data_IF_018136899234
#
_entry.id   IF_018136899234
#
_cell.length_a   1.000
_cell.length_b   1.000
_cell.length_c   1.000
_cell.angle_alpha   90.00
_cell.angle_beta   90.00
_cell.angle_gamma   90.00
#
_symmetry.space_group_name_H-M   'P 1'
#
loop_
_entity.id
_entity.type
_entity.pdbx_description
1 polymer ?
#
# COMPACT_ATOMS: atom_id res chain seq x y z
N UNK A 1 14.79 -16.08 -5.75
CA UNK A 1 13.93 -16.85 -6.09
C UNK A 1 12.69 -16.45 -5.71
N UNK A 2 11.88 -15.71 -4.75
CA UNK A 2 10.58 -14.93 -4.50
C UNK A 2 10.26 -14.64 -6.04
N UNK A 3 10.63 -13.76 -7.09
CA UNK A 3 10.65 -13.16 -7.82
C UNK A 3 10.17 -14.41 -9.27
N UNK A 4 10.49 -15.60 -8.77
CA UNK A 4 10.28 -16.49 -9.47
C UNK A 4 9.13 -17.81 -9.74
N UNK A 5 9.12 -17.47 -8.33
CA UNK A 5 7.74 -17.92 -7.32
C UNK A 5 6.40 -16.74 -8.31
N UNK A 6 6.74 -15.63 -7.71
CA UNK A 6 5.46 -14.59 -8.12
C UNK A 6 5.51 -14.70 -9.90
N UNK A 7 6.54 -15.23 -10.50
CA UNK A 7 6.41 -14.96 -11.88
C UNK A 7 5.75 -16.35 -12.17
N UNK A 8 6.31 -17.34 -12.20
CA UNK A 8 5.93 -18.49 -12.48
C UNK A 8 4.13 -18.91 -12.17
N UNK A 9 4.21 -18.17 -10.80
CA UNK A 9 2.32 -18.46 -10.08
C UNK A 9 1.41 -17.70 -11.09
N UNK A 10 1.92 -16.32 -11.88
CA UNK A 10 1.25 -15.33 -12.72
C UNK A 10 1.36 -16.29 -13.77
N UNK A 11 2.25 -16.78 -14.91
CA UNK A 11 2.32 -17.46 -16.06
C UNK A 11 0.72 -18.79 -15.39
N UNK A 12 1.24 -19.21 -14.36
CA UNK A 12 0.50 -20.33 -14.11
C UNK A 12 -1.32 -19.71 -14.33
N UNK A 13 -1.04 -18.71 -13.53
CA UNK A 13 -2.93 -18.49 -13.73
C UNK A 13 -3.40 -17.71 -14.89
N UNK A 14 -2.58 -17.44 -16.17
CA UNK A 14 -3.14 -17.49 -17.77
C UNK A 14 -3.47 -18.85 -17.97
N UNK A 15 -3.33 -20.24 -17.67
CA UNK A 15 -4.02 -21.06 -18.07
C UNK A 15 -5.17 -21.65 -17.69
N UNK A 16 -5.56 -22.50 -18.11
CA UNK A 16 -7.15 -23.24 -18.07
C UNK A 16 -6.80 -24.24 -16.60
N UNK A 17 -7.02 -23.48 -15.42
CA UNK A 17 -7.23 -24.14 -13.77
C UNK A 17 -8.49 -24.45 -13.69
N UNK A 18 -8.47 -25.31 -12.99
CA UNK A 18 -10.11 -25.80 -12.08
C UNK A 18 -10.24 -24.24 -11.07
N UNK A 19 -11.33 -24.28 -10.45
CA UNK A 19 -11.40 -23.13 -9.35
C UNK A 19 -10.38 -23.06 -8.10
N UNK A 20 -10.37 -24.49 -7.80
CA UNK A 20 -9.13 -25.20 -6.55
C UNK A 20 -8.08 -24.36 -7.09
N UNK A 21 -7.30 -24.80 -7.94
CA UNK A 21 -6.37 -24.43 -8.57
C UNK A 21 -5.83 -23.65 -8.43
N UNK A 22 -7.01 -22.47 -9.19
CA UNK A 22 -6.98 -20.95 -9.52
C UNK A 22 -6.55 -20.45 -7.95
N UNK A 23 -7.77 -20.96 -7.49
CA UNK A 23 -7.78 -20.73 -5.43
C UNK A 23 -6.33 -20.99 -5.11
N UNK A 24 -5.76 -22.08 -5.34
CA UNK A 24 -4.11 -22.02 -4.49
C UNK A 24 -3.20 -21.62 -5.11
N UNK A 25 -2.85 -21.05 -6.38
CA UNK A 25 -2.13 -20.28 -7.45
C UNK A 25 -2.29 -18.73 -6.52
N UNK A 26 -3.47 -18.19 -6.61
CA UNK A 26 -4.02 -17.06 -5.52
C UNK A 26 -3.29 -16.86 -4.33
N UNK A 27 -3.57 -17.91 -3.71
CA UNK A 27 -2.84 -17.78 -2.47
C UNK A 27 -1.15 -17.59 -2.47
N UNK A 28 -0.45 -18.81 -3.41
CA UNK A 28 0.98 -18.58 -3.41
C UNK A 28 1.62 -17.30 -3.86
N UNK A 29 0.75 -16.62 -4.91
CA UNK A 29 0.71 -15.59 -5.23
C UNK A 29 1.07 -13.87 -4.08
N UNK A 30 -0.05 -14.54 -3.57
CA UNK A 30 -0.23 -13.56 -2.38
C UNK A 30 0.74 -14.00 -1.34
N UNK A 31 1.54 -14.84 -1.03
CA UNK A 31 1.89 -14.97 -0.11
C UNK A 31 3.44 -14.64 -0.68
N UNK A 32 3.89 -15.28 -1.61
CA UNK A 32 5.16 -14.31 -1.87
C UNK A 32 5.19 -12.74 -2.51
N UNK A 33 4.16 -12.19 -2.58
CA UNK A 33 4.03 -10.65 -2.34
C UNK A 33 4.52 -10.18 -1.22
N UNK A 34 3.86 -11.00 -0.45
CA UNK A 34 3.55 -10.52 0.92
C UNK A 34 4.96 -10.65 2.22
N UNK A 35 5.36 -11.36 1.42
CA UNK A 35 7.22 -11.97 1.73
C UNK A 35 7.96 -11.15 1.08
N UNK A 36 7.60 -10.25 -0.04
CA UNK A 36 8.56 -9.42 -0.82
C UNK A 36 8.53 -8.46 0.27
N UNK A 37 7.20 -7.65 0.71
CA UNK A 37 7.02 -6.70 1.06
C UNK A 37 7.68 -6.73 2.73
N UNK A 38 8.07 -7.87 3.19
CA UNK A 38 8.50 -8.00 4.51
C UNK A 38 10.25 -8.22 4.43
N UNK A 39 10.40 -8.78 3.42
CA UNK A 39 12.21 -8.68 2.99
C UNK A 39 12.52 -6.86 2.27
N UNK A 40 11.45 -6.47 1.98
CA UNK A 40 11.68 -5.06 1.84
C UNK A 40 11.98 -3.92 2.74
N UNK A 41 10.91 -4.48 3.81
CA UNK A 41 10.35 -3.66 4.63
C UNK A 41 12.37 -3.79 6.06
N UNK A 42 12.76 -5.20 5.97
CA UNK A 42 13.91 -5.46 6.59
C UNK A 42 14.98 -4.97 6.20
N UNK A 43 15.10 -4.58 5.21
CA UNK A 43 15.99 -4.26 4.18
C UNK A 43 16.25 -2.29 4.43
N UNK A 44 15.10 -1.62 4.05
CA UNK A 44 14.34 -0.58 4.59
C UNK A 44 14.78 -0.09 6.16
N UNK A 45 14.59 -1.05 7.00
CA UNK A 45 14.91 -0.37 8.52
C UNK A 45 16.33 -0.59 8.32
N UNK A 46 17.25 -1.48 8.13
CA UNK A 46 18.71 -0.76 8.25
C UNK A 46 19.01 0.63 7.33
N UNK A 47 18.63 0.90 6.04
CA UNK A 47 18.74 1.59 5.76
C UNK A 47 18.03 3.47 6.36
N UNK A 48 17.02 3.05 6.76
CA UNK A 48 16.33 4.16 7.88
C UNK A 48 17.35 4.40 9.26
N UNK A 49 18.00 3.66 9.65
CA UNK A 49 18.77 3.48 10.88
C UNK A 49 19.53 4.39 10.25
N UNK A 50 20.61 4.08 9.20
CA UNK A 50 21.97 4.62 8.47
C UNK A 50 21.66 6.40 8.07
N UNK A 51 20.40 6.22 7.84
CA UNK A 51 19.92 7.46 6.99
C UNK A 51 19.97 7.23 5.50
N UNK A 52 20.23 6.38 5.15
CA UNK A 52 20.55 6.13 3.66
C UNK A 52 19.65 5.81 2.52
N UNK A 53 18.03 6.05 3.15
CA UNK A 53 16.52 6.12 2.00
C UNK A 53 17.42 6.97 0.84
N UNK A 54 17.40 7.12 -0.22
CA UNK A 54 17.14 8.01 -1.60
C UNK A 54 15.64 7.73 -2.14
N UNK A 55 14.91 8.34 -2.70
CA UNK A 55 14.09 8.21 -2.97
C UNK A 55 14.22 8.70 -5.11
N UNK A 56 13.80 7.70 -5.27
CA UNK A 56 13.90 7.70 -6.66
C UNK A 56 12.83 8.31 -7.62
N UNK A 57 12.80 9.31 -7.33
CA UNK A 57 11.61 10.51 -8.56
C UNK A 57 11.66 10.25 -9.47
N UNK A 58 10.91 10.43 -10.28
CA UNK A 58 10.63 9.79 -11.62
C UNK A 58 9.26 10.26 -12.04
N UNK A 59 9.19 10.60 -13.30
CA UNK A 59 7.56 10.73 -13.96
C UNK A 59 7.38 9.69 -14.02
N UNK A 60 5.47 9.33 -13.49
CA UNK A 60 4.26 8.37 -13.32
C UNK A 60 3.37 8.66 -13.93
N UNK A 61 3.18 7.87 -14.43
CA UNK A 61 1.72 7.77 -15.06
C UNK A 61 0.92 7.54 -13.61
N UNK A 62 0.32 8.35 -13.40
CA UNK A 62 -0.81 8.25 -12.00
C UNK A 62 -1.85 7.39 -12.25
N UNK A 63 -2.55 7.14 -12.96
CA UNK A 63 -3.65 6.54 -13.48
C UNK A 63 -3.58 5.60 -12.96
N UNK A 64 -2.62 4.76 -14.05
CA UNK A 64 -1.87 3.52 -13.97
C UNK A 64 -1.67 2.97 -12.59
N UNK A 65 -0.65 3.92 -12.05
CA UNK A 65 -0.71 3.42 -10.60
C UNK A 65 -2.04 3.26 -9.44
N UNK A 66 -2.77 4.12 -9.67
CA UNK A 66 -4.14 4.04 -9.16
C UNK A 66 -4.48 2.90 -9.57
N UNK A 67 -4.88 2.46 -10.65
CA UNK A 67 -5.13 1.32 -10.87
C UNK A 67 -4.89 -0.14 -10.75
N UNK A 68 -3.48 -0.05 -10.52
CA UNK A 68 -2.71 -0.93 -9.60
C UNK A 68 -3.07 -0.98 -8.15
N UNK A 69 -3.57 -0.36 -7.57
CA UNK A 69 -3.90 -0.28 -6.11
C UNK A 69 -5.73 -0.31 -6.18
N UNK A 70 -6.29 -0.31 -7.10
CA UNK A 70 -7.39 -0.74 -7.17
C UNK A 70 -7.41 -2.44 -7.46
N UNK A 71 -6.73 -2.86 -8.03
CA UNK A 71 -6.74 -4.19 -8.37
C UNK A 71 -6.36 -4.79 -7.30
N UNK A 72 -5.70 -4.16 -6.61
CA UNK A 72 -4.71 -4.90 -5.54
C UNK A 72 -6.18 -5.22 -4.29
N UNK A 73 -6.23 -3.91 -3.90
CA UNK A 73 -6.90 -3.62 -3.24
C UNK A 73 -8.31 -4.57 -3.03
N UNK A 74 -9.27 -4.76 -4.64
CA UNK A 74 -10.25 -5.99 -4.81
C UNK A 74 -9.64 -7.08 -4.94
N UNK A 75 -8.76 -7.42 -5.31
CA UNK A 75 -8.42 -9.08 -5.13
C UNK A 75 -8.03 -8.98 -3.36
N UNK A 76 -7.31 -8.24 -2.79
CA UNK A 76 -7.54 -8.60 -0.82
C UNK A 76 -9.27 -8.97 -0.82
N UNK A 77 -9.71 -7.93 -0.75
CA UNK A 77 -10.95 -7.85 -0.31
C UNK A 77 -12.07 -9.15 -0.54
N UNK A 78 -12.27 -9.80 -1.97
CA UNK A 78 -12.85 -10.73 -2.50
C UNK A 78 -12.25 -11.76 -1.57
N UNK A 79 -11.40 -11.94 -0.88
CA UNK A 79 -10.53 -13.46 -1.09
C UNK A 79 -11.24 -13.37 1.12
N UNK A 80 -11.60 -12.30 1.32
CA UNK A 80 -11.88 -12.32 2.94
C UNK A 80 -13.74 -12.19 2.48
N UNK A 81 -14.61 -11.97 1.49
CA UNK A 81 -16.25 -11.23 1.09
C UNK A 81 -15.73 -9.96 1.54
N UNK A 82 -15.15 -9.41 1.46
CA UNK A 82 -14.99 -7.74 2.04
C UNK A 82 -15.43 -6.75 0.44
N UNK A 83 -15.65 -5.80 0.27
CA UNK A 83 -15.82 -4.46 -0.52
C UNK A 83 -15.13 -3.56 -0.49
N UNK A 84 -14.26 -3.67 -1.99
CA UNK A 84 -13.32 -2.58 -1.90
C UNK A 84 -13.96 -1.84 -3.00
N UNK A 85 -13.70 -0.35 -2.66
CA UNK A 85 -13.98 0.89 -3.91
C UNK A 85 -12.58 1.93 -3.84
N UNK A 86 -12.66 2.43 -4.80
CA UNK A 86 -11.56 3.61 -5.42
C UNK A 86 -12.14 5.14 -5.16
N UNK A 87 -11.82 5.84 -4.76
CA UNK A 87 -12.79 7.05 -5.35
C UNK A 87 -11.72 8.25 -5.35
N UNK A 88 -11.67 8.60 -6.16
CA UNK A 88 -10.63 9.87 -7.13
C UNK A 88 -11.63 10.86 -7.18
N UNK A 89 -10.73 11.98 -6.50
CA UNK A 89 -11.23 13.43 -6.95
C UNK A 89 -10.99 13.64 -8.34
N UNK A 90 -11.80 14.79 -9.27
CA UNK A 90 -11.69 14.91 -10.75
C UNK A 90 -10.94 15.92 -11.34
N UNK A 91 -9.98 16.25 -10.00
CA UNK A 91 -8.39 17.61 -10.17
C UNK A 91 -7.29 16.96 -10.14
N UNK A 92 -6.93 15.50 -10.24
CA UNK A 92 -6.06 14.28 -10.26
C UNK A 92 -5.00 14.92 -11.60
N UNK A 93 -4.08 14.93 -11.73
CA UNK A 93 -3.27 14.94 -12.98
C UNK A 93 -2.82 13.73 -13.46
N UNK A 94 -2.72 13.54 -14.63
CA UNK A 94 -2.09 12.42 -15.48
C UNK A 94 -1.06 11.61 -14.85
N UNK A 95 0.28 12.71 -14.27
CA UNK A 95 1.41 12.73 -14.30
C UNK A 95 1.82 13.41 -13.37
N UNK A 96 3.12 12.85 -12.39
CA UNK A 96 3.58 13.15 -10.92
C UNK A 96 5.01 12.61 -11.40
N UNK A 97 5.65 13.28 -10.51
CA UNK A 97 7.37 13.27 -10.47
C UNK A 97 7.22 12.19 -8.86
N UNK A 98 6.81 10.86 -8.78
CA UNK A 98 6.89 10.56 -7.48
C UNK A 98 8.11 8.94 -7.81
N UNK A 99 8.33 8.74 -6.70
CA UNK A 99 9.03 7.02 -6.09
C UNK A 99 7.71 6.27 -6.23
N UNK A 100 6.82 5.82 -7.31
CA UNK A 100 6.29 4.95 -7.71
C UNK A 100 6.23 3.33 -6.44
N UNK A 101 7.48 2.99 -6.21
CA UNK A 101 7.70 2.05 -5.61
C UNK A 101 7.24 2.00 -4.15
N UNK A 102 8.11 3.82 -3.93
CA UNK A 102 7.80 3.66 -2.20
C UNK A 102 6.53 4.03 -2.01
N UNK A 103 5.73 4.84 -2.83
CA UNK A 103 4.16 5.03 -3.01
C UNK A 103 3.25 3.65 -2.68
N UNK A 104 4.21 2.91 -3.39
CA UNK A 104 3.11 1.58 -3.31
C UNK A 104 3.20 0.75 -2.57
N UNK A 105 4.39 0.78 -1.76
CA UNK A 105 5.21 0.06 -0.36
C UNK A 105 4.20 0.79 0.55
N UNK A 106 3.68 1.65 0.79
CA UNK A 106 3.04 2.76 1.68
C UNK A 106 1.55 1.95 1.61
N UNK A 107 0.71 2.56 0.72
CA UNK A 107 -0.26 2.25 -0.12
C UNK A 107 -0.69 0.63 0.17
N UNK A 108 -0.04 0.22 -0.22
CA UNK A 108 -0.21 -1.65 0.14
C UNK A 108 -0.39 -2.43 1.29
N UNK A 109 0.56 -1.85 2.38
CA UNK A 109 1.10 -1.96 3.95
C UNK A 109 -0.50 -1.36 4.24
N UNK A 110 -1.16 -0.22 4.39
CA UNK A 110 -2.56 0.48 4.53
C UNK A 110 -3.74 -0.69 3.87
N UNK A 111 -3.60 -1.32 2.65
CA UNK A 111 -4.48 -1.44 2.15
C UNK A 111 -4.84 -2.93 2.81
N UNK A 112 -3.43 -3.32 2.47
CA UNK A 112 -3.80 -5.09 3.32
C UNK A 112 -4.10 -5.04 4.71
N UNK A 113 -3.39 -3.71 5.62
CA UNK A 113 -3.80 -3.54 7.00
C UNK A 113 -5.34 -3.49 7.28
N UNK A 114 -6.20 -2.73 5.99
CA UNK A 114 -7.73 -2.38 6.47
C UNK A 114 -7.88 -3.43 6.20
N UNK A 115 -8.34 -4.72 4.91
CA UNK A 115 -8.36 -5.42 5.38
C UNK A 115 -8.07 -6.95 5.64
N UNK A 116 -7.35 -6.74 6.63
CA UNK A 116 -6.95 -7.62 7.48
C UNK A 116 -7.52 -7.30 8.67
N UNK A 117 -7.60 -6.54 9.30
CA UNK A 117 -8.19 -5.85 10.52
C UNK A 117 -10.14 -5.77 10.36
N UNK A 118 -10.63 -6.06 8.92
CA UNK A 118 -12.21 -6.25 8.88
C UNK A 118 -12.47 -7.03 8.63
N UNK A 119 -13.58 -7.46 8.95
CA UNK A 119 -14.23 -9.12 9.16
C UNK A 119 -15.46 -8.74 8.01
N UNK A 120 -16.35 -8.18 8.05
CA UNK A 120 -17.24 -8.04 7.46
C UNK A 120 -17.06 -5.84 7.00
N UNK A 121 -17.67 -5.78 6.03
CA UNK A 121 -17.94 -4.47 5.79
C UNK A 121 -17.04 -4.09 4.54
N UNK A 122 -16.33 -3.00 4.30
CA UNK A 122 -15.96 -2.19 3.09
C UNK A 122 -14.57 -1.67 3.36
N UNK A 123 -14.20 -1.66 2.54
CA UNK A 123 -12.41 -0.70 2.49
C UNK A 123 -12.44 0.15 1.60
N UNK A 124 -12.30 1.39 1.70
CA UNK A 124 -11.93 2.56 0.46
C UNK A 124 -10.85 3.58 0.63
N UNK A 125 -10.56 3.29 -0.60
CA UNK A 125 -9.19 3.82 -1.02
C UNK A 125 -9.70 5.39 -1.68
N UNK A 126 -9.74 6.87 -1.20
CA UNK A 126 -9.77 7.77 -1.61
C UNK A 126 -8.56 8.73 -1.85
N UNK A 127 -8.53 9.17 -3.00
CA UNK A 127 -7.34 10.16 -3.63
C UNK A 127 -7.74 11.39 -4.02
N UNK A 128 -7.24 12.61 -3.04
CA UNK A 128 -7.74 13.58 -2.67
C UNK A 128 -6.33 14.81 -3.29
N UNK A 129 -6.49 15.85 -4.61
CA UNK A 129 -5.59 16.56 -4.54
C UNK A 129 -6.14 17.77 -3.56
N UNK A 130 -4.69 18.49 -2.68
CA UNK A 130 -4.87 19.80 -1.85
C UNK A 130 -4.44 20.90 -2.31
N UNK A 131 -4.04 21.65 -1.78
CA UNK A 131 -3.46 23.08 -1.74
C UNK A 131 -2.02 22.34 -2.52
N UNK A 132 -1.56 23.41 -3.73
CA UNK A 132 -0.38 23.39 -3.89
C UNK A 132 -0.14 21.72 -4.84
N UNK A 133 0.92 21.56 -4.60
CA UNK A 133 1.75 20.14 -4.97
C UNK A 133 1.59 18.89 -4.63
N UNK A 134 0.22 19.04 -3.01
CA UNK A 134 -0.08 18.20 -2.46
C UNK A 134 -0.98 17.19 -2.49
N UNK A 135 -0.85 15.97 -1.99
CA UNK A 135 -1.94 14.50 -2.55
C UNK A 135 -1.89 13.57 -1.11
N UNK A 136 -3.70 13.69 -0.70
CA UNK A 136 -3.97 12.96 0.58
C UNK A 136 -4.28 11.52 -0.13
N UNK A 137 -4.35 10.38 0.44
CA UNK A 137 -4.86 9.10 0.14
C UNK A 137 -5.25 8.64 1.68
N UNK A 138 -6.40 8.48 1.37
CA UNK A 138 -7.10 7.72 2.83
C UNK A 138 -7.53 6.78 2.46
N UNK A 139 -7.23 5.76 3.29
CA UNK A 139 -7.31 3.94 3.47
C UNK A 139 -8.52 4.09 4.70
N UNK A 140 -9.54 4.27 4.43
CA UNK A 140 -10.62 3.83 5.66
C UNK A 140 -10.97 2.62 5.25
N UNK A 141 -11.31 1.70 6.55
CA UNK A 141 -11.77 0.66 7.20
C UNK A 141 -13.07 0.83 7.70
N UNK A 142 -14.08 -0.52 7.86
CA UNK A 142 -14.85 -0.61 8.56
C UNK A 142 -14.93 -1.52 9.90
N UNK A 143 -13.64 -1.72 10.11
CA UNK A 143 -12.90 -2.80 11.08
C UNK A 143 -12.94 -2.69 12.38
N UNK A 144 -12.28 -3.45 12.92
CA UNK A 144 -12.15 -3.25 15.12
C UNK A 144 -11.68 -2.20 15.29
N UNK A 145 -11.59 -1.42 14.42
CA UNK A 145 -10.79 0.23 14.90
C UNK A 145 -9.68 -0.17 15.96
N UNK A 146 -8.88 0.95 16.47
CA UNK A 146 -7.47 1.40 17.35
C UNK A 146 -8.50 1.89 18.78
N UNK A 147 -7.78 1.04 19.69
CA UNK A 147 -7.83 2.29 21.00
C UNK A 147 -7.40 3.23 21.46
N UNK A 148 -7.83 4.45 21.58
CA UNK A 148 -7.40 5.89 21.78
C UNK A 148 -5.73 5.85 22.32
N UNK A 149 -5.91 4.77 23.39
CA UNK A 149 -4.74 4.60 24.30
C UNK A 149 -3.13 3.81 23.50
N UNK A 150 -3.74 3.46 22.34
CA UNK A 150 -2.94 3.07 21.33
C UNK A 150 -2.33 3.49 20.07
N UNK A 151 -3.18 4.71 19.70
CA UNK A 151 -2.96 5.20 18.75
C UNK A 151 -1.87 6.08 18.37
N UNK A 152 -1.12 6.66 19.56
CA UNK A 152 0.16 7.34 19.26
C UNK A 152 1.67 5.95 18.85
N UNK A 153 0.77 4.48 19.54
CA UNK A 153 2.17 3.70 19.55
C UNK A 153 2.26 2.77 18.17
N UNK A 154 0.74 3.30 17.30
CA UNK A 154 0.89 1.84 16.46
C UNK A 154 2.07 2.13 15.19
N UNK A 155 3.03 3.57 15.50
CA UNK A 155 3.53 3.92 14.15
C UNK A 155 5.36 3.34 15.02
N UNK A 156 5.11 2.88 16.16
CA UNK A 156 6.63 2.30 17.02
C UNK A 156 6.91 1.00 16.64
N UNK A 157 8.11 1.42 16.08
CA UNK A 157 8.48 -0.33 15.54
C UNK A 157 8.03 -1.44 16.59
N UNK A 158 7.60 -2.22 15.64
CA UNK A 158 7.49 -3.79 16.33
C UNK A 158 6.23 -3.52 17.76
N UNK A 159 5.89 -3.04 17.50
CA UNK A 159 4.34 -2.62 18.02
C UNK A 159 3.00 -3.30 17.44
N UNK A 160 2.76 -3.94 18.60
CA UNK A 160 1.28 -4.94 17.92
C UNK A 160 0.41 -4.52 18.95
N UNK A 161 -0.77 -3.87 18.59
CA UNK A 161 -2.04 -3.77 19.37
C UNK A 161 -2.70 -5.60 19.84
N UNK A 162 -2.64 -5.37 20.87
CA UNK A 162 -2.73 -6.46 22.01
C UNK A 162 -4.09 -6.92 21.67
N UNK A 163 -4.71 -7.11 20.50
CA UNK A 163 -5.91 -8.06 20.60
C UNK A 163 -6.04 -9.82 20.22
N UNK A 164 -6.96 -10.41 21.66
CA UNK A 164 -6.92 -11.54 21.68
C UNK A 164 -7.83 -12.21 20.63
N UNK A 165 -8.47 -11.77 19.66
CA UNK A 165 -8.82 -12.12 18.74
C UNK A 165 -8.37 -12.24 17.21
N UNK A 166 -7.40 -11.38 16.95
CA UNK A 166 -6.75 -11.20 15.41
C UNK A 166 -5.70 -11.58 15.83
N UNK A 167 -4.95 -12.43 16.61
CA UNK A 167 -3.40 -13.32 16.50
C UNK A 167 -2.85 -13.29 15.22
N UNK A 168 -3.24 -12.24 13.98
CA UNK A 168 -2.47 -12.70 12.84
C UNK A 168 -1.14 -11.87 12.50
N UNK A 169 -0.09 -12.81 12.49
CA UNK A 169 0.71 -12.41 12.14
C UNK A 169 1.56 -11.32 11.41
N UNK A 170 1.74 -10.51 12.04
CA UNK A 170 2.46 -9.42 11.88
C UNK A 170 3.81 -8.83 11.77
N UNK A 171 4.75 -8.16 11.49
CA UNK A 171 6.36 -7.62 11.96
C UNK A 171 6.01 -6.59 12.62
N UNK A 172 4.52 -5.93 12.64
CA UNK A 172 4.72 -4.74 13.69
C UNK A 172 5.95 -3.50 13.09
N UNK A 173 6.60 -3.37 11.96
CA UNK A 173 7.55 -2.67 11.30
C UNK A 173 6.63 -1.76 10.02
N UNK A 174 5.61 -2.59 9.39
CA UNK A 174 5.36 -1.74 8.24
C UNK A 174 4.56 0.03 8.44
N UNK A 175 3.92 -0.16 9.88
CA UNK A 175 3.93 1.16 9.96
C UNK A 175 4.54 2.35 9.97
N UNK A 176 5.62 1.76 10.89
CA UNK A 176 6.36 2.89 11.42
C UNK A 176 7.41 3.10 10.10
N UNK A 177 7.57 2.04 9.15
CA UNK A 177 8.66 2.26 7.74
C UNK A 177 7.75 3.29 6.50
N UNK A 178 6.36 2.81 6.63
CA UNK A 178 5.29 4.02 6.58
C UNK A 178 5.54 5.42 6.49
N UNK A 179 5.11 5.27 7.65
CA UNK A 179 5.57 6.81 7.96
C UNK A 179 6.53 7.10 7.58
N UNK A 180 7.85 6.74 7.98
CA UNK A 180 9.23 7.69 7.81
C UNK A 180 9.63 7.77 6.17
N UNK A 181 8.87 6.68 5.54
CA UNK A 181 8.68 6.91 3.56
C UNK A 181 7.64 8.50 3.52
N UNK A 182 6.69 7.94 4.07
CA UNK A 182 5.86 9.46 3.95
C UNK A 182 6.99 10.49 3.99
N UNK A 183 7.34 10.82 5.32
CA UNK A 183 8.02 11.79 6.05
C UNK A 183 9.25 12.07 4.88
N UNK A 184 9.70 11.18 4.30
CA UNK A 184 10.90 11.14 3.68
C UNK A 184 10.38 11.89 1.89
N UNK A 185 8.90 11.45 1.92
CA UNK A 185 8.31 12.07 0.28
C UNK A 185 7.42 13.29 0.52
N UNK A 186 8.38 14.45 1.95
CA UNK A 186 7.48 15.78 2.31
C UNK A 186 6.21 15.76 2.87
N UNK A 187 5.63 14.79 3.76
CA UNK A 187 4.37 14.78 3.84
C UNK A 187 4.27 14.05 5.39
N UNK A 188 3.46 13.13 5.80
CA UNK A 188 3.27 12.77 6.85
C UNK A 188 2.31 11.06 6.88
N UNK A 189 2.31 10.30 7.53
CA UNK A 189 1.25 9.49 7.84
C UNK A 189 0.47 9.54 9.36
N UNK A 190 -1.31 9.79 9.52
CA UNK A 190 -1.70 10.21 10.42
C UNK A 190 -2.49 9.05 10.40
N UNK A 191 -3.95 9.01 11.69
CA UNK A 191 -4.76 8.23 11.72
C UNK A 191 -5.69 8.91 12.65
N UNK A 192 -6.97 8.35 12.41
CA UNK A 192 -8.13 8.91 13.00
C UNK A 192 -9.10 7.10 13.19
N UNK A 193 -9.20 6.75 14.12
CA UNK A 193 -10.62 5.64 14.63
C UNK A 193 -10.29 5.28 15.89
N UNK A 194 -11.74 4.91 15.56
CA UNK A 194 -12.78 4.60 17.27
C UNK A 194 -13.10 3.21 16.93
N UNK A 195 -12.93 2.53 18.23
CA UNK A 195 -12.99 0.91 18.44
C UNK A 195 -14.04 0.58 18.00
N UNK A 196 -14.40 -0.83 17.66
CA UNK A 196 -15.71 -1.13 16.25
C UNK A 196 -16.67 -0.06 15.56
N UNK A 197 -16.03 0.73 15.70
CA UNK A 197 -16.24 1.57 13.81
C UNK A 197 -15.05 1.74 12.94
N UNK A 198 -14.46 1.26 13.22
CA UNK A 198 -12.68 1.06 12.06
C UNK A 198 -11.75 2.19 12.58
N UNK A 199 -11.04 2.42 11.28
CA UNK A 199 -9.47 3.37 10.96
C UNK A 199 -10.00 4.11 9.84
N UNK A 200 -9.23 5.28 9.70
CA UNK A 200 -8.82 5.95 8.44
C UNK A 200 -7.24 6.28 8.72
N UNK A 201 -6.34 5.80 7.58
CA UNK A 201 -5.02 6.36 7.46
C UNK A 201 -5.25 7.29 6.81
N UNK A 202 -4.06 8.62 6.91
CA UNK A 202 -4.47 9.46 5.88
C UNK A 202 -2.71 9.52 5.50
N UNK A 203 -2.21 9.44 4.57
CA UNK A 203 -0.86 9.97 3.81
C UNK A 203 -1.45 11.05 3.25
N UNK A 204 -0.48 11.94 3.18
CA UNK A 204 0.09 13.34 2.38
C UNK A 204 1.55 12.87 1.76
N UNK A 205 1.36 13.44 0.81
CA UNK A 205 2.54 13.77 0.37
C UNK A 205 2.88 14.96 -0.91
N UNK A 206 3.94 15.29 -1.17
CA UNK A 206 4.10 16.64 -2.05
C UNK A 206 4.87 15.97 -3.42
N UNK A 207 4.11 16.46 -4.42
CA UNK A 207 4.34 15.60 -6.11
C UNK A 207 4.90 16.67 -7.24
N UNK A 208 4.87 16.82 -7.87
CA UNK A 208 5.38 17.94 -8.78
C UNK A 208 4.38 17.60 -9.82
N UNK A 209 3.59 18.53 -10.83
CA UNK A 209 3.60 17.39 -12.03
C UNK A 209 3.74 17.86 -13.32
N UNK A 210 4.11 16.07 -13.35
CA UNK A 210 5.28 15.86 -15.01
C UNK A 210 4.00 16.06 -15.99
N UNK A 211 4.94 16.00 -17.20
CA UNK A 211 4.61 15.56 -18.74
C UNK A 211 4.33 14.29 -19.11
N UNK A 212 3.69 14.01 -20.22
CA UNK A 212 3.67 12.49 -20.28
C UNK A 212 4.93 12.25 -21.85
N UNK A 213 5.69 13.49 -22.03
CA UNK A 213 7.26 13.49 -22.72
C UNK A 213 8.00 12.88 -21.62
N UNK A 214 8.27 13.27 -20.64
CA UNK A 214 8.91 12.97 -19.45
C UNK A 214 9.29 11.77 -18.98
N UNK A 215 8.48 10.32 -19.29
CA UNK A 215 8.46 9.26 -19.07
C UNK A 215 9.08 8.75 -20.53
N UNK A 216 8.74 8.87 -21.15
CA UNK A 216 9.34 8.48 -22.81
C UNK A 216 10.76 8.84 -23.46
N UNK A 217 11.20 9.91 -22.86
CA UNK A 217 12.67 10.31 -22.72
C UNK A 217 13.68 9.49 -21.96
N UNK A 218 13.13 8.45 -21.08
CA UNK A 218 14.50 7.67 -19.81
C UNK A 218 14.48 6.00 -21.00
N UNK A 219 13.22 6.04 -21.57
CA UNK A 219 13.22 4.61 -21.94
C UNK A 219 14.07 4.58 -23.23
N UNK A 220 14.78 5.67 -24.14
CA UNK A 220 14.95 5.52 -25.01
C UNK A 220 16.61 5.78 -24.69
N UNK A 221 17.45 6.33 -23.31
CA UNK A 221 18.06 6.10 -23.10
C UNK A 221 19.05 4.76 -22.69
N UNK A 222 18.16 3.93 -22.33
CA UNK A 222 18.83 2.64 -21.82
C UNK A 222 18.76 1.44 -23.25
N UNK A 223 19.12 1.75 -24.24
CA UNK A 223 19.26 0.87 -25.37
C UNK A 223 20.51 1.23 -25.90
#
# INVERSE_FOLDING_TARGET
PLNGIIGLSRILLDDKLTEQQQNYLNTINLSAVSLGHIFSDIIDLDKIDSKRIELNIQPCDFHSLLNDFYNFGTLMAEQKGLKFSLKLDDNLPNWLYLDRARLSQILWNLISNAVKFTDKGDVILRVQKMQDNQYQFSVTDTGAGIAPCELDKIFTMYYQVKDNIHRSAGSGIGLAISKNLAQLMQGDLTVESELEKGSTFYLTIIAEKAQAHDGNAEKAMQH
#
